data_IF_978966509423
#
_entry.id   IF_978966509423
#
_cell.length_a   1.000
_cell.length_b   1.000
_cell.length_c   1.000
_cell.angle_alpha   90.00
_cell.angle_beta   90.00
_cell.angle_gamma   90.00
#
_symmetry.space_group_name_H-M   'P 1'
#
loop_
_entity.id
_entity.type
_entity.pdbx_description
1 polymer ?
#
# COMPACT_ATOMS: atom_id res chain seq x y z
N UNK A 1 -5.23 -7.81 -6.90
CA UNK A 1 -5.18 -9.17 -6.77
C UNK A 1 -3.40 -9.43 -6.99
N UNK A 2 -3.05 -10.02 -6.37
CA UNK A 2 -1.23 -10.22 -6.69
C UNK A 2 -1.21 -11.33 -7.76
N UNK A 3 0.20 -11.66 -8.43
CA UNK A 3 0.19 -12.81 -8.93
C UNK A 3 0.91 -13.17 -7.53
N UNK A 4 0.64 -15.00 -7.57
CA UNK A 4 1.23 -15.32 -6.35
C UNK A 4 2.26 -16.47 -7.04
N UNK A 5 3.30 -16.58 -7.43
CA UNK A 5 4.54 -17.52 -7.68
C UNK A 5 5.30 -18.44 -6.86
N UNK A 6 5.72 -19.23 -7.36
CA UNK A 6 6.37 -20.38 -6.44
C UNK A 6 7.86 -20.57 -7.22
N UNK A 7 8.53 -20.15 -7.85
CA UNK A 7 9.66 -20.11 -8.28
C UNK A 7 10.78 -19.25 -7.53
N UNK A 8 11.66 -20.24 -6.89
CA UNK A 8 12.62 -20.03 -6.32
C UNK A 8 13.73 -18.98 -6.67
N UNK A 9 13.89 -19.36 -7.57
CA UNK A 9 15.11 -18.49 -8.94
C UNK A 9 14.49 -17.36 -8.80
N UNK A 10 13.25 -17.04 -9.65
CA UNK A 10 12.91 -15.44 -9.38
C UNK A 10 12.71 -15.05 -8.31
N UNK A 11 12.06 -15.65 -6.83
CA UNK A 11 12.60 -15.28 -5.47
C UNK A 11 13.77 -14.82 -5.23
N UNK A 12 14.84 -15.63 -5.19
CA UNK A 12 15.88 -15.30 -4.70
C UNK A 12 16.65 -14.00 -5.65
N UNK A 13 16.28 -14.07 -6.75
CA UNK A 13 16.47 -12.78 -8.17
C UNK A 13 15.42 -11.51 -7.37
N UNK A 14 15.05 -11.59 -6.76
CA UNK A 14 13.73 -10.13 -6.16
C UNK A 14 14.35 -10.15 -5.08
N UNK A 15 14.97 -10.75 -4.07
CA UNK A 15 15.53 -10.58 -2.87
C UNK A 15 16.46 -10.05 -2.86
N UNK A 16 17.32 -10.51 -3.77
CA UNK A 16 18.50 -9.69 -3.73
C UNK A 16 18.77 -8.21 -4.27
N UNK A 17 17.39 -8.00 -5.40
CA UNK A 17 17.45 -6.53 -5.83
C UNK A 17 16.83 -6.08 -4.91
N UNK A 18 16.29 -6.19 -3.84
CA UNK A 18 15.43 -5.54 -3.11
C UNK A 18 16.55 -4.22 -2.05
N UNK A 19 15.87 -3.18 -1.79
CA UNK A 19 16.19 -2.08 -1.34
C UNK A 19 15.92 -2.20 0.01
N UNK A 20 14.60 -2.57 -0.02
CA UNK A 20 13.90 -2.32 1.66
C UNK A 20 12.60 -2.87 1.54
N UNK A 21 12.44 -3.79 2.87
CA UNK A 21 11.79 -4.36 3.11
C UNK A 21 10.51 -3.90 4.30
N UNK A 22 9.49 -3.71 4.13
CA UNK A 22 8.48 -3.48 4.94
C UNK A 22 7.93 -4.23 5.83
N UNK A 23 7.64 -4.51 7.11
CA UNK A 23 6.50 -5.08 7.17
C UNK A 23 5.17 -4.17 7.05
N UNK A 24 4.25 -4.88 6.48
CA UNK A 24 2.72 -4.54 6.57
C UNK A 24 1.34 -5.19 6.76
N UNK A 25 0.25 -4.65 6.52
CA UNK A 25 -1.10 -5.26 7.24
C UNK A 25 -0.92 -5.35 8.43
N UNK A 26 -1.41 -5.79 9.36
CA UNK A 26 -2.14 -5.75 10.63
C UNK A 26 -0.25 -5.39 11.71
N UNK A 27 0.87 -5.35 11.03
CA UNK A 27 1.69 -5.01 12.10
C UNK A 27 1.72 -3.39 11.72
N UNK A 28 1.31 -2.61 10.48
CA UNK A 28 1.51 -1.29 10.88
C UNK A 28 0.64 -0.54 11.28
N UNK A 29 -0.44 -1.18 12.08
CA UNK A 29 -1.76 -0.39 12.68
C UNK A 29 -1.63 -0.57 13.95
N UNK A 30 -0.57 -1.54 14.42
CA UNK A 30 -0.54 -2.41 15.88
C UNK A 30 -1.32 -3.13 16.53
N UNK A 31 -2.02 -4.05 15.62
CA UNK A 31 -2.88 -4.86 15.49
C UNK A 31 -2.37 -6.27 15.14
N UNK A 32 -1.37 -6.65 15.28
CA UNK A 32 -0.64 -7.88 14.94
C UNK A 32 -1.09 -8.41 15.91
N UNK A 33 -1.31 -10.34 16.06
CA UNK A 33 -1.59 -10.72 17.30
C UNK A 33 -0.35 -12.40 16.57
N UNK A 34 -0.33 -13.09 17.49
CA UNK A 34 0.15 -14.60 17.36
C UNK A 34 -0.18 -15.22 16.05
N UNK A 35 -1.55 -15.06 15.94
CA UNK A 35 -1.91 -16.00 14.99
C UNK A 35 -2.01 -15.08 13.97
N UNK A 36 -1.05 -13.67 13.86
CA UNK A 36 -1.22 -13.02 12.12
C UNK A 36 -0.03 -13.46 11.26
N UNK A 37 -0.57 -13.74 9.88
CA UNK A 37 0.31 -13.82 8.91
C UNK A 37 1.27 -12.76 8.70
N UNK A 38 2.47 -12.57 8.29
CA UNK A 38 3.56 -11.49 8.14
C UNK A 38 3.69 -11.47 6.80
N UNK A 39 3.05 -10.01 6.30
CA UNK A 39 3.66 -9.11 5.02
C UNK A 39 4.19 -8.28 5.13
N UNK A 40 5.24 -8.61 4.10
CA UNK A 40 6.38 -8.04 3.78
C UNK A 40 6.21 -7.55 2.40
N UNK A 41 6.48 -6.26 2.08
CA UNK A 41 6.48 -5.25 1.32
C UNK A 41 8.14 -5.13 0.89
N UNK A 42 8.52 -5.58 -0.36
CA UNK A 42 9.79 -5.41 -0.51
C UNK A 42 9.82 -4.53 -1.43
N UNK A 43 10.59 -3.69 -2.01
CA UNK A 43 10.76 -2.97 -2.77
C UNK A 43 11.96 -2.58 -3.25
N UNK A 44 12.06 -3.14 -4.93
CA UNK A 44 13.39 -3.88 -5.28
C UNK A 44 13.68 -2.59 -6.65
N UNK A 45 14.90 -2.51 -7.03
CA UNK A 45 15.51 -2.01 -8.64
C UNK A 45 15.30 -3.05 -9.42
N UNK A 46 14.65 -2.93 -10.30
CA UNK A 46 14.21 -3.43 -11.72
C UNK A 46 15.37 -3.61 -12.62
N UNK A 47 15.56 -4.67 -13.21
CA UNK A 47 16.95 -4.96 -13.67
C UNK A 47 17.02 -3.95 -14.80
N UNK A 48 18.29 -3.69 -15.71
CA UNK A 48 18.24 -3.38 -16.95
C UNK A 48 17.20 -3.52 -18.02
N UNK A 49 17.18 -4.79 -18.43
CA UNK A 49 16.75 -5.29 -19.30
C UNK A 49 15.20 -5.08 -19.24
N UNK A 50 14.58 -5.62 -17.45
CA UNK A 50 13.16 -5.20 -17.51
C UNK A 50 12.75 -3.63 -17.59
N UNK A 51 13.38 -2.97 -17.93
CA UNK A 51 13.09 -1.31 -17.71
C UNK A 51 13.41 -1.20 -19.27
N UNK A 52 13.79 -2.04 -20.51
CA UNK A 52 14.01 -1.75 -21.33
C UNK A 52 13.11 -2.58 -22.14
N UNK A 53 11.88 -3.45 -21.55
CA UNK A 53 10.99 -3.98 -21.99
C UNK A 53 9.71 -3.36 -22.11
N UNK A 54 9.13 -4.39 -22.60
CA UNK A 54 7.32 -3.91 -22.58
C UNK A 54 6.12 -4.86 -21.51
N UNK A 55 7.37 -5.74 -20.67
CA UNK A 55 6.68 -6.13 -19.67
C UNK A 55 6.11 -5.17 -18.77
N UNK A 56 4.69 -5.06 -18.47
CA UNK A 56 3.87 -4.25 -17.58
C UNK A 56 3.33 -5.15 -16.71
N UNK A 57 3.95 -4.92 -15.22
CA UNK A 57 3.08 -5.72 -14.22
C UNK A 57 2.10 -4.55 -13.54
N UNK A 58 0.85 -5.15 -14.15
CA UNK A 58 -0.47 -3.92 -13.35
C UNK A 58 -0.61 -4.39 -12.09
N UNK A 59 -0.05 -6.03 -11.81
CA UNK A 59 -0.78 -6.55 -10.36
C UNK A 59 1.17 -7.14 -9.89
N UNK A 60 1.17 -6.81 -8.38
CA UNK A 60 2.28 -7.36 -7.31
C UNK A 60 2.64 -8.89 -7.27
N UNK A 61 3.83 -9.18 -7.30
CA UNK A 61 4.13 -10.35 -7.19
C UNK A 61 4.13 -10.75 -5.59
N UNK A 62 3.43 -11.91 -5.20
CA UNK A 62 3.26 -12.45 -4.12
C UNK A 62 4.27 -13.69 -4.19
N UNK A 63 5.15 -13.65 -3.00
CA UNK A 63 5.80 -15.33 -2.67
C UNK A 63 5.26 -15.42 -1.14
N UNK A 64 4.79 -16.94 -0.99
CA UNK A 64 4.26 -17.10 0.52
C UNK A 64 5.54 -17.84 0.76
N UNK A 65 5.77 -17.90 1.98
CA UNK A 65 6.84 -18.97 2.78
C UNK A 65 6.21 -19.34 3.48
N UNK A 66 5.80 -20.39 3.68
CA UNK A 66 5.10 -21.56 4.37
C UNK A 66 5.66 -22.23 5.65
N UNK A 67 7.16 -21.93 5.61
CA UNK A 67 7.75 -22.43 6.57
C UNK A 67 7.98 -21.18 7.71
N UNK A 68 8.26 -20.01 7.19
CA UNK A 68 7.82 -18.82 8.28
C UNK A 68 6.94 -17.97 8.49
N UNK A 69 5.78 -18.23 7.82
CA UNK A 69 4.20 -17.97 7.51
C UNK A 69 4.32 -16.30 7.02
N UNK A 70 5.13 -16.12 5.93
CA UNK A 70 5.37 -15.12 5.34
C UNK A 70 5.40 -14.81 4.61
N UNK A 71 4.22 -13.53 3.72
CA UNK A 71 3.83 -12.97 2.25
C UNK A 71 4.81 -12.20 2.47
N UNK A 72 5.91 -12.43 1.29
CA UNK A 72 6.41 -11.41 0.35
C UNK A 72 5.90 -11.14 -0.65
N UNK A 73 5.77 -9.51 -0.53
CA UNK A 73 5.59 -8.58 -1.80
C UNK A 73 6.08 -7.47 -2.72
N UNK A 74 6.47 -8.22 -3.49
CA UNK A 74 7.47 -7.62 -4.37
C UNK A 74 7.02 -6.44 -5.41
N UNK A 75 7.56 -5.31 -5.65
CA UNK A 75 6.85 -4.28 -5.98
C UNK A 75 8.02 -3.68 -6.47
N UNK A 76 8.44 -3.13 -8.10
CA UNK A 76 9.62 -2.62 -8.30
C UNK A 76 9.32 -1.11 -7.56
N UNK A 77 10.44 -0.32 -7.57
CA UNK A 77 11.16 0.88 -7.37
C UNK A 77 10.01 2.06 -8.13
N UNK A 78 9.94 1.84 -9.44
CA UNK A 78 9.55 3.11 -9.88
C UNK A 78 7.57 2.51 -10.26
N UNK A 79 7.21 1.39 -10.00
CA UNK A 79 5.65 1.27 -9.92
C UNK A 79 5.17 1.50 -8.04
N UNK A 80 6.39 1.11 -6.90
CA UNK A 80 5.82 2.01 -6.69
C UNK A 80 5.29 3.40 -6.16
N UNK A 81 6.47 3.98 -6.50
CA UNK A 81 6.46 5.53 -6.58
C UNK A 81 4.77 6.29 -8.01
N UNK A 82 4.99 5.50 -8.65
CA UNK A 82 3.64 5.60 -9.21
C UNK A 82 2.62 5.39 -8.32
N UNK A 83 2.63 4.25 -7.59
CA UNK A 83 1.40 3.99 -6.75
C UNK A 83 1.04 4.58 -5.73
N UNK A 84 2.33 5.36 -4.94
CA UNK A 84 2.10 6.19 -3.78
C UNK A 84 1.74 7.80 -4.23
N UNK A 85 1.93 7.88 -5.77
CA UNK A 85 0.96 9.14 -6.47
C UNK A 85 -0.28 8.73 -6.87
N UNK A 86 -0.54 7.88 -7.05
CA UNK A 86 -2.03 7.65 -8.22
C UNK A 86 -2.73 6.78 -6.90
N UNK A 87 -2.71 6.29 -5.89
CA UNK A 87 -3.16 6.16 -4.69
C UNK A 87 -4.41 4.51 -5.52
N UNK A 88 -3.66 3.98 -6.59
CA UNK A 88 -4.04 2.71 -6.74
C UNK A 88 -4.12 1.41 -5.74
N UNK A 89 -3.35 1.56 -4.56
CA UNK A 89 -2.97 0.66 -3.41
C UNK A 89 -2.73 1.48 -2.41
N UNK A 90 -3.67 1.21 -1.44
CA UNK A 90 -3.33 2.52 0.22
C UNK A 90 -2.27 1.61 0.69
N UNK A 91 -1.85 0.48 0.18
CA UNK A 91 -0.85 -0.04 1.28
C UNK A 91 0.85 0.65 0.89
N UNK A 92 0.81 0.71 -0.24
CA UNK A 92 2.36 1.20 -0.68
C UNK A 92 2.40 3.12 0.27
N UNK A 93 1.22 3.45 -0.02
CA UNK A 93 1.12 5.04 0.83
C UNK A 93 1.03 4.65 2.25
N UNK A 94 0.42 4.10 2.99
CA UNK A 94 0.74 3.74 4.72
C UNK A 94 1.93 3.28 4.75
N UNK A 95 2.95 2.70 3.95
CA UNK A 95 4.29 2.50 3.90
C UNK A 95 5.56 3.68 3.99
N UNK A 96 4.93 5.06 3.34
CA UNK A 96 5.69 6.10 3.73
C UNK A 96 5.74 6.73 5.03
N UNK A 97 5.03 5.80 5.57
CA UNK A 97 5.10 6.38 7.27
C UNK A 97 5.53 5.63 8.42
N UNK A 98 6.34 4.77 7.65
CA UNK A 98 7.20 3.31 8.50
C UNK A 98 8.71 3.77 9.07
N UNK A 99 8.39 3.95 10.22
CA UNK A 99 10.05 3.88 10.97
C UNK A 99 11.09 3.43 10.50
N UNK A 100 10.93 2.34 9.17
CA UNK A 100 11.70 1.18 8.37
C UNK A 100 12.01 2.06 7.45
N UNK A 101 10.90 2.75 6.80
CA UNK A 101 11.33 3.77 5.33
C UNK A 101 11.67 5.02 6.13
N UNK A 102 11.74 5.28 6.61
CA UNK A 102 13.16 6.21 7.54
C UNK A 102 13.93 6.33 7.35
N UNK A 103 14.24 4.75 7.90
CA UNK A 103 15.67 4.75 8.12
C UNK A 103 16.41 3.88 6.97
N UNK A 104 15.82 4.10 5.81
CA UNK A 104 16.15 3.37 4.80
C UNK A 104 16.76 4.26 3.61
N UNK A 105 17.54 3.44 2.41
CA UNK A 105 17.49 3.99 1.15
C UNK A 105 16.92 5.73 0.56
N UNK A 106 15.77 4.96 0.87
CA UNK A 106 14.31 5.47 0.91
C UNK A 106 13.50 6.63 1.60
N UNK A 107 14.35 7.16 2.91
CA UNK A 107 14.10 8.04 4.08
C UNK A 107 13.60 9.65 2.81
N UNK A 108 14.06 9.61 1.93
CA UNK A 108 13.61 10.88 1.55
C UNK A 108 11.97 10.84 1.43
N UNK A 109 11.41 9.91 1.50
CA UNK A 109 9.71 9.73 0.80
C UNK A 109 8.88 9.90 2.40
N UNK A 110 9.47 9.26 3.19
CA UNK A 110 9.13 9.69 4.51
C UNK A 110 9.08 10.98 4.71
N UNK A 111 10.77 12.23 5.09
CA UNK A 111 10.65 12.83 5.45
C UNK A 111 9.54 13.89 4.08
N UNK A 112 9.05 13.52 2.81
CA UNK A 112 8.92 14.30 2.03
C UNK A 112 7.32 13.48 1.74
N UNK A 113 6.69 12.75 2.86
CA UNK A 113 5.64 12.10 2.60
C UNK A 113 4.04 13.12 2.25
N UNK A 114 4.39 14.37 3.23
CA UNK A 114 3.19 15.39 2.96
C UNK A 114 3.00 15.19 1.50
N UNK A 115 3.72 15.64 0.39
CA UNK A 115 3.75 16.24 -0.60
C UNK A 115 2.73 14.96 -1.37
N UNK A 116 2.31 13.49 -1.04
CA UNK A 116 1.99 12.99 -1.52
C UNK A 116 0.41 12.70 -1.35
N UNK A 117 0.20 13.85 -0.43
CA UNK A 117 -1.36 14.15 0.40
C UNK A 117 -1.78 14.86 -0.37
N UNK A 118 -2.53 14.05 -1.31
CA UNK A 118 -2.98 14.25 -2.96
C UNK A 118 -4.71 14.08 -3.10
N UNK A 119 -5.19 14.47 -3.71
CA UNK A 119 -6.44 14.07 -4.09
C UNK A 119 -7.03 12.96 -4.68
N UNK A 120 -6.13 12.42 -5.29
CA UNK A 120 -6.26 10.72 -5.39
C UNK A 120 -6.14 9.94 -4.35
N UNK A 121 -5.24 10.20 -3.62
CA UNK A 121 -4.90 9.01 -2.20
C UNK A 121 -6.32 9.37 -1.01
N UNK A 122 -6.60 10.75 -1.10
CA UNK A 122 -7.95 10.71 -0.12
C UNK A 122 -9.09 10.17 -1.05
N UNK A 123 -9.47 10.25 -2.33
CA UNK A 123 -10.47 9.29 -3.48
C UNK A 123 -9.78 8.09 -3.11
N UNK A 124 -9.32 7.26 -2.66
CA UNK A 124 -9.04 6.00 -2.83
C UNK A 124 -8.94 5.36 -1.84
N UNK A 125 -8.63 5.99 -0.17
CA UNK A 125 -9.67 6.27 0.77
C UNK A 125 -10.87 5.75 0.86
N UNK A 126 -11.65 6.59 0.86
CA UNK A 126 -12.86 7.03 0.91
C UNK A 126 -13.57 5.72 -1.01
N UNK A 127 -13.04 5.53 -1.60
CA UNK A 127 -13.27 4.69 -2.33
C UNK A 127 -13.34 3.42 -1.41
N UNK A 128 -12.29 2.88 -0.98
CA UNK A 128 -12.38 1.62 -0.53
C UNK A 128 -13.31 1.13 0.76
N UNK A 129 -13.84 2.29 1.56
CA UNK A 129 -15.09 2.11 2.09
C UNK A 129 -16.53 1.57 1.78
N UNK A 130 -16.62 1.90 0.67
CA UNK A 130 -17.75 1.78 -0.41
C UNK A 130 -17.56 0.32 -0.46
N UNK A 131 -16.26 -0.18 -1.38
CA UNK A 131 -15.63 -1.59 -2.15
C UNK A 131 -16.31 -2.38 -0.31
N UNK A 132 -15.79 -2.01 0.16
CA UNK A 132 -15.41 -3.12 1.38
C UNK A 132 -16.88 -3.13 2.30
N UNK A 133 -17.81 -2.18 2.66
CA UNK A 133 -19.00 -2.25 2.55
C UNK A 133 -20.03 -3.48 1.99
N UNK A 134 -19.72 -3.33 0.89
CA UNK A 134 -20.45 -4.69 0.16
C UNK A 134 -19.98 -5.78 0.71
N UNK A 135 -19.20 -6.30 1.00
CA UNK A 135 -19.00 -7.45 1.11
C UNK A 135 -18.88 -7.26 3.25
N UNK A 136 -19.12 -6.63 3.51
CA UNK A 136 -19.76 -6.94 5.41
C UNK A 136 -20.98 -7.11 5.15
N UNK A 137 -20.56 -8.58 4.82
CA UNK A 137 -22.42 -9.70 4.64
C UNK A 137 -22.67 -10.56 5.78
N UNK A 138 -23.82 -11.04 6.14
CA UNK A 138 -24.00 -12.21 7.54
C UNK A 138 -23.01 -13.47 7.57
N UNK A 139 -23.11 -13.41 6.46
CA UNK A 139 -22.35 -15.00 6.13
C UNK A 139 -20.84 -15.34 6.44
N UNK A 140 -19.94 -13.67 6.33
CA UNK A 140 -18.63 -14.27 7.07
C UNK A 140 -18.73 -14.41 8.22
N UNK A 141 -17.26 -14.95 8.77
CA UNK A 141 -17.14 -15.33 10.38
C UNK A 141 -17.11 -13.93 10.91
N UNK A 142 -17.58 -13.57 12.59
CA UNK A 142 -17.71 -13.04 13.00
C UNK A 142 -16.06 -11.79 13.32
N UNK A 143 -15.37 -12.37 13.08
CA UNK A 143 -13.73 -11.71 13.58
C UNK A 143 -13.42 -11.26 11.75
N UNK A 144 -13.80 -11.60 11.40
CA UNK A 144 -13.60 -10.90 9.66
C UNK A 144 -14.54 -9.62 9.64
N UNK A 145 -15.89 -9.80 10.07
CA UNK A 145 -16.82 -8.59 9.73
C UNK A 145 -16.50 -7.65 10.80
N UNK A 146 -15.45 -7.92 12.01
CA UNK A 146 -14.53 -7.18 12.93
C UNK A 146 -13.99 -6.58 12.11
N UNK A 147 -12.83 -6.71 11.35
CA UNK A 147 -11.71 -6.51 10.71
C UNK A 147 -12.10 -5.65 9.69
N UNK A 148 -13.07 -6.37 8.36
CA UNK A 148 -13.68 -5.48 7.16
C UNK A 148 -14.51 -4.08 7.82
N UNK A 149 -15.05 -3.97 9.01
CA UNK A 149 -15.66 -2.91 9.90
C UNK A 149 -14.40 -1.80 9.90
N UNK A 150 -12.95 -2.47 10.52
CA UNK A 150 -12.34 -1.55 11.13
C UNK A 150 -10.95 -1.12 9.63
N UNK A 151 -11.26 -2.18 8.73
CA UNK A 151 -10.91 -1.53 7.36
C UNK A 151 -11.70 -0.32 6.68
N UNK A 152 -12.97 -0.09 6.89
CA UNK A 152 -13.76 0.93 6.62
C UNK A 152 -13.25 1.76 7.49
N UNK A 153 -13.71 2.15 8.40
CA UNK A 153 -13.25 2.90 9.55
C UNK A 153 -11.77 3.80 9.76
N UNK A 154 -10.97 2.93 9.46
CA UNK A 154 -9.26 3.64 9.06
C UNK A 154 -9.53 4.15 7.53
N UNK A 155 -10.57 3.78 6.38
CA UNK A 155 -10.47 4.40 4.91
C UNK A 155 -11.24 6.07 5.67
N UNK A 156 -12.13 6.31 6.57
CA UNK A 156 -12.11 7.24 6.91
C UNK A 156 -11.44 8.09 8.08
N UNK A 157 -10.76 7.56 8.99
CA UNK A 157 -9.24 8.31 9.64
C UNK A 157 -8.43 8.69 8.89
N UNK A 158 -8.06 7.68 7.80
CA UNK A 158 -6.95 8.25 7.43
C UNK A 158 -7.09 9.04 6.01
N UNK A 159 -7.79 9.28 5.34
CA UNK A 159 -8.47 10.31 4.76
C UNK A 159 -8.86 11.99 5.51
N UNK A 160 -9.34 11.42 6.44
CA UNK A 160 -9.17 12.81 6.89
C UNK A 160 -7.88 13.55 8.12
N UNK A 161 -6.87 12.26 8.10
CA UNK A 161 -5.62 12.57 8.31
C UNK A 161 -5.28 13.07 7.71
N UNK A 162 -4.86 12.86 6.58
CA UNK A 162 -4.35 13.09 4.88
C UNK A 162 -5.05 15.39 4.68
N UNK A 163 -6.19 14.98 4.65
CA UNK A 163 -7.08 16.42 4.74
C UNK A 163 -6.25 17.52 5.61
N UNK A 164 -6.12 17.23 6.83
CA UNK A 164 -5.22 17.78 8.15
C UNK A 164 -4.04 18.06 8.33
N UNK A 165 -3.03 17.18 7.16
CA UNK A 165 -1.66 16.76 7.13
C UNK A 165 -0.86 16.32 8.78
N UNK A 166 -2.17 15.52 9.35
CA UNK A 166 -1.58 14.83 10.56
C UNK A 166 -1.81 13.66 10.89
N UNK A 167 -1.76 12.64 9.30
CA UNK A 167 -2.21 11.47 9.32
C UNK A 167 -1.22 10.43 10.20
N UNK A 168 -1.82 9.45 11.04
CA UNK A 168 -1.06 9.02 12.17
C UNK A 168 -1.36 7.07 11.55
N UNK A 169 -0.68 6.42 11.18
CA UNK A 169 -0.98 5.44 11.06
C UNK A 169 -1.10 3.92 11.66
N UNK A 170 -0.38 3.74 12.72
CA UNK A 170 -0.30 3.27 14.13
C UNK A 170 -1.10 4.26 15.07
N UNK A 171 -2.67 4.61 15.11
CA UNK A 171 -2.97 5.46 16.07
C UNK A 171 -3.47 4.63 16.96
N UNK A 172 -3.85 5.12 18.48
CA UNK A 172 -4.42 4.10 19.42
C UNK A 172 -5.48 3.81 19.65
N UNK A 173 -6.26 4.71 19.02
CA UNK A 173 -7.94 4.29 18.60
C UNK A 173 -8.05 2.61 17.86
N UNK A 174 -7.30 3.16 16.84
CA UNK A 174 -7.37 1.51 15.93
C UNK A 174 -7.62 -0.06 16.73
N UNK A 175 -6.76 -0.20 17.61
CA UNK A 175 -7.17 -1.41 18.86
C UNK A 175 -8.26 -0.92 19.39
N UNK A 176 -8.27 0.16 19.79
CA UNK A 176 -9.73 0.10 20.55
C UNK A 176 -10.99 -0.26 19.72
N UNK A 177 -11.03 0.70 18.90
CA UNK A 177 -11.89 0.30 17.48
C UNK A 177 -12.29 -1.54 17.48
N UNK A 178 -10.94 -1.68 16.75
CA UNK A 178 -11.01 -3.34 16.14
C UNK A 178 -12.05 -4.12 17.81
N UNK A 179 -11.25 -3.68 19.05
CA UNK A 179 -12.10 -4.48 19.88
C UNK A 179 -13.36 -4.08 20.16
N UNK A 180 -13.93 -3.17 20.20
CA UNK A 180 -15.36 -2.41 19.91
C UNK A 180 -16.08 -3.26 19.18
N UNK A 181 -15.61 -3.29 17.85
CA UNK A 181 -16.24 -3.85 16.82
C UNK A 181 -16.57 -5.71 17.32
N UNK A 182 -15.69 -5.77 17.72
CA UNK A 182 -16.35 -7.40 18.31
C UNK A 182 -17.37 -7.61 19.04
N UNK A 183 -17.32 -6.68 20.02
CA UNK A 183 -18.00 -7.05 20.44
C UNK A 183 -19.68 -6.62 20.10
N UNK A 184 -20.15 -5.99 18.56
CA UNK A 184 -21.35 -5.68 17.97
C UNK A 184 -21.63 -6.94 17.42
N UNK A 185 -22.55 -7.28 17.22
CA UNK A 185 -23.91 -7.97 16.27
C UNK A 185 -23.54 -7.84 14.77
N UNK A 186 -24.17 -8.04 14.00
CA UNK A 186 -24.06 -7.75 12.61
C UNK A 186 -25.12 -6.89 12.33
N UNK A 187 -25.91 -6.53 12.91
CA UNK A 187 -27.32 -5.17 12.67
C UNK A 187 -26.05 -3.80 13.11
N UNK A 188 -25.76 -3.95 14.22
CA UNK A 188 -24.97 -2.92 14.81
C UNK A 188 -23.66 -2.92 13.78
N UNK A 189 -23.11 -3.71 13.64
CA UNK A 189 -21.94 -3.42 12.45
C UNK A 189 -21.67 -2.62 11.19
N UNK A 190 -23.30 -3.24 10.77
CA UNK A 190 -23.87 -2.72 9.64
C UNK A 190 -24.32 -1.35 9.47
N UNK A 191 -24.80 -0.86 10.43
CA UNK A 191 -25.24 0.49 11.04
C UNK A 191 -24.09 1.16 11.37
N UNK A 192 -22.98 1.21 12.09
CA UNK A 192 -21.78 1.66 12.03
C UNK A 192 -21.04 1.63 10.01
N UNK A 193 -21.31 0.69 9.87
CA UNK A 193 -20.58 1.10 8.34
C UNK A 193 -21.30 1.98 7.76
N UNK A 194 -22.61 2.06 7.51
CA UNK A 194 -23.29 3.15 7.18
C UNK A 194 -22.80 3.97 7.38
N UNK A 195 -22.95 4.40 8.73
CA UNK A 195 -21.94 5.97 9.23
C UNK A 195 -20.91 6.21 8.51
N UNK A 196 -20.28 5.54 8.52
CA UNK A 196 -18.66 5.65 8.02
C UNK A 196 -18.87 5.64 6.48
N UNK A 197 -19.51 5.34 5.94
CA UNK A 197 -19.95 5.65 4.32
C UNK A 197 -20.33 6.62 4.40
N UNK A 198 -21.34 7.74 5.02
CA UNK A 198 -21.98 9.14 5.20
C UNK A 198 -20.83 9.79 4.95
N UNK A 199 -19.75 9.60 6.66
CA UNK A 199 -18.40 10.34 6.45
C UNK A 199 -17.56 10.07 5.25
N UNK A 200 -17.16 8.75 4.47
CA UNK A 200 -16.43 9.01 3.43
C UNK A 200 -17.01 9.78 2.38
N UNK A 201 -18.08 9.66 1.88
CA UNK A 201 -18.79 10.75 0.76
C UNK A 201 -18.91 11.78 1.36
N UNK A 202 -18.90 12.29 2.13
CA UNK A 202 -18.77 13.66 2.76
C UNK A 202 -17.21 14.49 2.63
N UNK A 203 -16.35 13.31 2.58
CA UNK A 203 -15.30 13.82 2.44
C UNK A 203 -14.92 13.57 1.18
N UNK A 204 -15.30 12.57 0.07
CA UNK A 204 -15.05 12.83 -1.04
C UNK A 204 -15.85 14.04 -1.72
N UNK A 205 -16.85 14.92 -1.19
CA UNK A 205 -17.43 15.91 -2.22
C UNK A 205 -16.29 17.09 -1.19
N UNK A 206 -16.04 17.15 -0.24
CA UNK A 206 -14.71 18.12 0.37
C UNK A 206 -13.40 18.06 -0.66
N UNK A 207 -13.10 17.00 -0.77
CA UNK A 207 -11.99 17.31 -1.66
C UNK A 207 -12.03 17.21 -2.96
N UNK A 208 -12.98 17.12 -3.32
CA UNK A 208 -13.56 17.50 -5.03
C UNK A 208 -13.75 18.72 -5.13
N UNK A 209 -14.43 19.57 -3.98
CA UNK A 209 -14.23 21.10 -4.05
C UNK A 209 -13.08 21.36 -3.40
N UNK A 210 -12.32 21.46 -2.99
CA UNK A 210 -11.15 21.23 -2.70
C UNK A 210 -10.50 21.23 -4.20
N UNK A 211 -10.56 20.21 -4.95
CA UNK A 211 -9.57 20.52 -6.04
C UNK A 211 -10.09 21.19 -6.81
N UNK A 212 -11.06 21.61 -7.09
CA UNK A 212 -11.94 22.63 -7.94
C UNK A 212 -11.43 23.95 -7.34
N UNK A 213 -11.20 24.32 -6.36
CA UNK A 213 -10.75 25.61 -5.70
C UNK A 213 -8.81 25.62 -5.88
N UNK A 214 -8.57 24.46 -6.30
CA UNK A 214 -7.23 24.49 -6.87
C UNK A 214 -6.40 24.19 -5.25
N UNK A 215 -7.16 24.15 -3.76
CA UNK A 215 -6.62 23.79 -2.63
C UNK A 215 -5.85 22.54 -2.49
N UNK A 216 -5.74 21.78 -3.45
CA UNK A 216 -4.93 20.11 -3.16
C UNK A 216 -4.88 19.93 -4.65
N UNK A 217 -3.82 19.02 -4.69
CA UNK A 217 -3.33 18.63 -6.19
C UNK A 217 -4.20 17.18 -6.19
N UNK A 218 -4.27 17.05 -7.60
CA UNK A 218 -4.44 15.78 -7.81
C UNK A 218 -3.61 14.54 -7.63
N UNK A 219 -2.08 14.96 -7.98
CA UNK A 219 -1.26 13.92 -7.16
C UNK A 219 -0.32 14.56 -6.95
N UNK A 220 0.68 15.74 -7.21
CA UNK A 220 1.82 16.04 -6.56
C UNK A 220 2.19 17.71 -7.21
N UNK A 221 2.33 18.47 -6.79
CA UNK A 221 2.81 19.75 -7.28
C UNK A 221 4.07 19.68 -8.24
N UNK A 222 4.20 20.22 -9.11
CA UNK A 222 5.21 19.91 -10.57
C UNK A 222 6.58 20.31 -9.78
N UNK A 223 6.68 21.17 -8.88
CA UNK A 223 8.20 21.68 -8.00
C UNK A 223 8.37 20.15 -7.52
N UNK A 224 7.68 19.50 -6.34
CA UNK A 224 7.93 18.52 -5.74
C UNK A 224 8.26 17.10 -6.57
N UNK A 225 7.12 17.55 -7.77
CA UNK A 225 7.61 15.97 -8.90
C UNK A 225 9.24 16.50 -9.10
N UNK A 226 9.55 17.39 -9.63
CA UNK A 226 10.99 17.65 -10.23
C UNK A 226 12.01 16.73 -8.52
N UNK A 227 11.67 17.27 -8.07
CA UNK A 227 12.63 17.27 -6.64
C UNK A 227 12.72 15.75 -6.17
N UNK A 228 11.22 14.78 -6.45
CA UNK A 228 11.32 13.55 -5.99
C UNK A 228 12.12 12.72 -7.23
N UNK A 229 11.86 13.12 -8.64
CA UNK A 229 12.73 12.88 -10.07
C UNK A 229 13.91 13.03 -9.38
N UNK A 230 14.54 14.16 -9.46
CA UNK A 230 16.44 14.75 -9.08
C UNK A 230 16.65 13.50 -7.95
N UNK A 231 15.87 13.31 -6.69
CA UNK A 231 16.01 12.28 -5.81
C UNK A 231 16.32 11.30 -6.65
N UNK A 232 15.40 10.27 -7.25
CA UNK A 232 15.32 8.66 -7.76
C UNK A 232 16.61 9.07 -9.02
N UNK A 233 16.99 10.05 -9.50
CA UNK A 233 18.35 10.07 -10.30
C UNK A 233 19.25 10.18 -9.86
N UNK A 234 19.94 10.72 -8.42
CA UNK A 234 20.81 10.43 -7.41
C UNK A 234 21.07 9.27 -6.87
N UNK A 235 19.35 8.41 -6.43
CA UNK A 235 19.57 7.47 -5.52
C UNK A 235 20.52 6.22 -6.74
N UNK A 236 19.59 6.32 -8.14
CA UNK A 236 20.11 5.35 -9.07
C UNK A 236 22.13 5.17 -9.44
N UNK A 237 22.55 6.42 -9.15
CA UNK A 237 24.06 6.63 -9.21
C UNK A 237 24.94 6.19 -7.75
N UNK A 238 24.04 5.57 -6.74
CA UNK A 238 24.82 5.30 -5.35
C UNK A 238 24.86 3.83 -5.72
N UNK A 239 25.77 3.48 -4.78
CA UNK A 239 26.66 2.69 -4.32
C UNK A 239 25.70 1.08 -3.93
N UNK A 240 24.89 1.89 -3.07
CA UNK A 240 23.48 0.65 -2.72
C UNK A 240 22.61 0.09 -4.24
N UNK A 241 21.86 1.02 -4.70
CA UNK A 241 21.14 0.61 -5.76
C UNK A 241 21.97 0.20 -6.88
N UNK A 242 23.10 0.72 -7.43
CA UNK A 242 24.17 0.21 -8.20
C UNK A 242 24.31 -1.43 -8.26
N UNK A 243 24.58 -1.89 -6.55
CA UNK A 243 24.91 -3.40 -6.01
C UNK A 243 23.34 -4.38 -6.15
N UNK A 244 22.05 -3.80 -6.08
CA UNK A 244 20.57 -4.25 -6.66
C UNK A 244 20.74 -4.39 -7.78
N UNK A 245 20.68 -3.55 -9.05
CA UNK A 245 20.91 -3.64 -10.35
C UNK A 245 21.51 -4.19 -10.84
N UNK A 246 20.48 -5.27 -11.47
CA UNK A 246 21.15 -6.15 -12.50
C UNK A 246 21.08 -6.19 -14.16
N UNK A 247 22.29 -6.22 -14.76
CA UNK A 247 22.16 -5.83 -15.96
C UNK A 247 20.97 -7.08 -16.98
N UNK A 248 20.75 -8.08 -15.91
CA UNK A 248 20.26 -8.81 -17.18
C UNK A 248 18.89 -9.47 -16.11
N UNK A 249 18.21 -10.39 -16.06
CA UNK A 249 16.95 -10.63 -15.07
C UNK A 249 16.34 -11.66 -16.04
N UNK A 250 16.02 -12.84 -16.22
CA UNK A 250 15.41 -13.40 -16.71
C UNK A 250 13.70 -13.49 -16.89
N UNK A 251 13.10 -12.92 -17.68
CA UNK A 251 12.02 -12.18 -17.89
C UNK A 251 10.84 -13.24 -18.02
N UNK A 252 11.17 -14.47 -18.82
CA UNK A 252 10.25 -15.75 -18.71
C UNK A 252 9.69 -16.02 -17.30
N UNK A 253 10.58 -15.64 -16.77
CA UNK A 253 9.90 -16.39 -14.98
C UNK A 253 8.63 -14.97 -14.92
N UNK A 254 9.00 -13.88 -15.35
CA UNK A 254 7.56 -12.90 -14.76
C UNK A 254 6.26 -13.00 -15.90
N UNK A 255 6.84 -14.15 -17.00
CA UNK A 255 5.53 -13.98 -17.80
C UNK A 255 4.81 -15.41 -17.32
N UNK A 256 5.34 -16.88 -16.91
CA UNK A 256 5.39 -17.70 -16.31
C UNK A 256 4.61 -17.45 -15.11
N UNK A 257 4.72 -16.59 -14.17
CA UNK A 257 4.45 -15.94 -13.17
C UNK A 257 2.81 -15.15 -13.18
N UNK A 258 2.72 -14.20 -14.85
CA UNK A 258 1.72 -13.99 -14.85
C UNK A 258 0.54 -14.74 -15.31
N UNK A 259 0.73 -16.10 -16.07
CA UNK A 259 0.04 -16.88 -16.57
C UNK A 259 -0.19 -17.80 -15.40
N UNK A 260 0.31 -18.29 -14.70
CA UNK A 260 -0.16 -19.01 -13.83
C UNK A 260 -0.63 -18.48 -12.07
N UNK A 261 -0.43 -17.14 -12.00
CA UNK A 261 -0.25 -16.59 -10.89
C UNK A 261 -1.50 -15.80 -10.32
N UNK A 262 -2.74 -15.85 -11.07
CA UNK A 262 -3.72 -14.97 -11.09
C UNK A 262 -4.95 -15.78 -12.07
N UNK A 263 -5.51 -16.41 -10.82
CA UNK A 263 -6.81 -16.94 -11.00
C UNK A 263 -8.17 -16.24 -11.10
N UNK A 264 -8.36 -15.77 -12.58
CA UNK A 264 -9.39 -14.94 -12.85
C UNK A 264 -11.31 -15.77 -12.14
#
# INVERSE_FOLDING_TARGET
>A
MNIHFKNTELLETLQKATLVEIEVGSALYGVKNADSDTDMLCIYVPSYNKQHSFLDLHHTLQYKDEASNTDYIFEDLYTFIQNILSGDSSVYFESLHTETLKNSVLGYLYENRTNFYNYNIVKAYAGFCKRDRKYLIPSILEREQAKRLLHIDRGVLFAEGILKKDLQINHPQIKERLEYFKTLNFKEKASEADILLEKAENIRKQVTQMLEQKKICRVMETQEQKKLDNFLCELSKTKIYLSKQTEYMDLELFYEAMENGVNY
#
